data_IF_003740767597
#
_entry.id   IF_003740767597
#
_cell.length_a   1.000
_cell.length_b   1.000
_cell.length_c   1.000
_cell.angle_alpha   90.00
_cell.angle_beta   90.00
_cell.angle_gamma   90.00
#
_symmetry.space_group_name_H-M   'P 1'
#
loop_
_entity.id
_entity.type
_entity.pdbx_description
1 polymer ?
#
# COMPACT_ATOMS: atom_id res chain seq x y z
N UNK A 1 -2.75 -26.10 -8.07
CA UNK A 1 -3.78 -24.79 -9.30
C UNK A 1 -2.96 -23.34 -9.10
N UNK A 2 -1.92 -22.67 -10.43
CA UNK A 2 -1.33 -21.76 -10.18
C UNK A 2 -2.16 -20.77 -10.31
N UNK A 3 -2.25 -19.26 -9.41
CA UNK A 3 -3.04 -18.37 -9.35
C UNK A 3 -3.37 -17.58 -10.47
N UNK A 4 -2.65 -17.80 -11.75
CA UNK A 4 -2.56 -17.69 -12.85
C UNK A 4 -3.93 -17.92 -13.67
N UNK A 5 -4.11 -19.05 -13.45
CA UNK A 5 -5.94 -19.56 -14.15
C UNK A 5 -6.87 -19.04 -13.54
N UNK A 6 -7.08 -18.99 -12.22
CA UNK A 6 -7.98 -18.47 -11.27
C UNK A 6 -8.16 -17.04 -12.11
N UNK A 7 -7.29 -16.15 -12.27
CA UNK A 7 -7.20 -14.74 -12.82
C UNK A 7 -7.60 -14.89 -14.33
N UNK A 8 -7.47 -15.70 -15.16
CA UNK A 8 -7.95 -15.81 -16.63
C UNK A 8 -9.33 -16.36 -15.94
N UNK A 9 -9.79 -17.28 -15.51
CA UNK A 9 -11.08 -17.54 -15.12
C UNK A 9 -12.19 -16.50 -14.69
N UNK A 10 -11.35 -15.57 -13.63
CA UNK A 10 -12.12 -14.42 -13.47
C UNK A 10 -12.10 -13.25 -14.66
N UNK A 11 -11.23 -13.30 -15.39
CA UNK A 11 -11.17 -12.38 -16.58
C UNK A 11 -12.00 -12.52 -17.40
N UNK A 12 -12.84 -14.01 -17.91
CA UNK A 12 -13.41 -14.58 -18.77
C UNK A 12 -15.17 -14.13 -18.09
N UNK A 13 -15.28 -14.73 -17.02
CA UNK A 13 -16.55 -15.05 -16.03
C UNK A 13 -17.17 -13.82 -15.73
N UNK A 14 -16.08 -12.73 -15.10
CA UNK A 14 -16.14 -11.47 -13.70
C UNK A 14 -15.61 -10.18 -14.52
N UNK A 15 -15.30 -9.93 -15.83
CA UNK A 15 -14.56 -9.34 -16.43
C UNK A 15 -15.10 -7.94 -15.52
N UNK A 16 -16.11 -7.50 -15.34
CA UNK A 16 -16.99 -5.91 -14.35
C UNK A 16 -16.06 -5.94 -13.03
N UNK A 17 -15.92 -7.71 -12.44
CA UNK A 17 -15.41 -7.47 -10.75
C UNK A 17 -13.36 -7.50 -11.31
N UNK A 18 -13.15 -8.11 -12.41
CA UNK A 18 -11.63 -7.68 -12.30
C UNK A 18 -10.95 -6.83 -12.86
N UNK A 19 -12.10 -5.65 -13.83
CA UNK A 19 -12.05 -4.15 -13.99
C UNK A 19 -11.94 -3.69 -12.91
N UNK A 20 -12.53 -3.96 -12.11
CA UNK A 20 -12.33 -3.39 -10.45
C UNK A 20 -11.45 -3.95 -9.44
N UNK A 21 -10.82 -4.92 -9.75
CA UNK A 21 -9.39 -5.65 -9.10
C UNK A 21 -8.55 -4.51 -9.36
N UNK A 22 -8.32 -5.03 -10.88
CA UNK A 22 -7.33 -4.15 -11.50
C UNK A 22 -7.31 -3.02 -11.35
N UNK A 23 -8.30 -2.31 -11.32
CA UNK A 23 -8.52 -0.86 -11.34
C UNK A 23 -8.13 0.07 -10.09
N UNK A 24 -8.13 -0.75 -9.22
CA UNK A 24 -7.66 -0.64 -7.66
C UNK A 24 -6.68 -0.58 -7.34
N UNK A 25 -5.81 -1.76 -8.42
CA UNK A 25 -4.10 -1.50 -7.99
C UNK A 25 -3.59 -1.17 -9.15
N UNK A 26 -4.60 -0.19 -10.18
CA UNK A 26 -3.73 0.26 -11.51
C UNK A 26 -3.56 1.47 -11.10
N UNK A 27 -3.69 2.00 -9.98
CA UNK A 27 -3.58 3.58 -9.79
C UNK A 27 -1.60 3.90 -9.78
N UNK A 28 -1.70 4.80 -10.97
CA UNK A 28 -0.26 5.11 -11.12
C UNK A 28 0.73 5.54 -9.76
N UNK A 29 1.33 4.74 -9.78
CA UNK A 29 2.14 4.87 -8.07
C UNK A 29 2.92 6.38 -8.10
N UNK A 30 2.36 7.38 -7.52
CA UNK A 30 3.01 8.58 -7.20
C UNK A 30 4.37 8.56 -6.41
N UNK A 31 5.45 8.90 -6.59
CA UNK A 31 6.62 8.69 -6.14
C UNK A 31 6.67 9.84 -4.84
N UNK A 32 5.70 10.81 -5.20
CA UNK A 32 5.95 12.29 -4.66
C UNK A 32 5.53 11.92 -3.57
N UNK A 33 3.80 11.77 -3.09
CA UNK A 33 3.12 10.65 -2.47
C UNK A 33 3.76 10.04 -1.42
N UNK A 34 4.62 9.08 -1.97
CA UNK A 34 5.67 7.72 -1.20
C UNK A 34 6.40 8.81 -0.99
N UNK A 35 7.19 9.61 -1.14
CA UNK A 35 8.19 10.51 -0.44
C UNK A 35 7.45 11.64 0.90
N UNK A 36 6.54 12.02 0.60
CA UNK A 36 5.65 12.58 1.40
C UNK A 36 5.21 11.70 2.76
N UNK A 37 4.68 9.96 2.26
CA UNK A 37 4.22 9.27 2.96
C UNK A 37 5.64 8.70 4.20
N UNK A 38 6.91 8.85 3.40
CA UNK A 38 7.81 8.27 4.29
C UNK A 38 8.75 9.70 5.05
N UNK A 39 8.43 11.07 4.34
CA UNK A 39 8.90 12.10 5.37
C UNK A 39 8.08 12.38 6.95
N UNK A 40 6.44 12.48 6.31
CA UNK A 40 5.74 12.24 7.53
C UNK A 40 5.72 11.39 8.87
N UNK A 41 6.53 9.88 8.50
CA UNK A 41 6.73 9.30 9.23
C UNK A 41 8.01 8.93 10.17
N UNK A 42 8.38 9.89 9.59
CA UNK A 42 9.90 10.13 10.16
C UNK A 42 9.53 10.75 11.63
N UNK A 43 8.60 11.10 12.05
CA UNK A 43 7.58 11.92 13.08
C UNK A 43 7.28 10.69 13.90
N UNK A 44 7.53 9.33 13.67
CA UNK A 44 6.10 8.84 14.83
C UNK A 44 6.94 7.41 14.92
N UNK A 45 6.73 7.08 16.59
CA UNK A 45 7.33 5.85 17.38
C UNK A 45 7.46 4.87 16.53
N UNK A 46 6.22 5.03 15.53
CA UNK A 46 6.01 3.33 14.63
C UNK A 46 6.71 3.63 13.03
N UNK A 47 7.91 4.54 12.92
CA UNK A 47 8.08 5.10 11.40
C UNK A 47 7.71 3.76 9.72
N UNK A 48 8.21 2.88 10.37
CA UNK A 48 8.03 2.12 9.34
C UNK A 48 6.80 1.12 8.92
N UNK A 49 6.55 1.22 10.31
CA UNK A 49 5.53 0.87 9.88
C UNK A 49 4.12 1.53 9.62
N UNK A 50 3.93 2.66 9.81
CA UNK A 50 3.53 3.51 9.47
C UNK A 50 3.67 3.98 8.00
N UNK A 51 5.01 4.16 7.89
CA UNK A 51 5.16 4.47 6.18
C UNK A 51 4.48 3.39 5.57
N UNK A 52 4.41 2.14 5.51
CA UNK A 52 4.40 0.91 4.76
C UNK A 52 2.58 0.75 5.00
N UNK A 53 2.35 1.07 5.34
CA UNK A 53 0.61 0.85 6.03
C UNK A 53 0.00 2.24 5.36
N UNK A 54 0.06 3.65 5.00
CA UNK A 54 0.15 4.39 4.48
C UNK A 54 0.10 4.63 2.89
N UNK A 55 1.19 3.88 2.70
CA UNK A 55 1.75 3.47 1.37
C UNK A 55 0.26 2.10 0.96
N UNK A 56 0.36 1.12 1.55
CA UNK A 56 -0.64 0.20 1.41
C UNK A 56 -1.98 0.76 1.40
N UNK A 57 -2.73 1.65 2.05
CA UNK A 57 -4.06 2.12 1.97
C UNK A 57 -4.04 3.10 0.92
N UNK A 58 -2.83 3.72 0.21
CA UNK A 58 -3.20 4.55 -0.88
C UNK A 58 -3.32 3.94 -1.79
N UNK A 59 -2.37 3.35 -2.09
CA UNK A 59 -2.25 2.35 -3.88
C UNK A 59 -2.83 0.34 -3.48
N UNK A 60 -2.69 -0.13 -2.39
CA UNK A 60 -3.51 -1.05 -2.66
C UNK A 60 -4.18 -1.77 -0.90
N UNK A 61 -5.25 -0.85 -0.69
CA UNK A 61 -5.80 -1.28 0.25
C UNK A 61 -6.39 -2.43 0.72
N UNK A 62 -6.54 -3.30 -0.11
CA UNK A 62 -6.75 -4.60 -0.35
C UNK A 62 -5.80 -5.67 0.45
N UNK A 63 -4.94 -5.18 0.18
CA UNK A 63 -3.72 -5.93 1.24
C UNK A 63 -3.56 -5.75 3.01
N UNK A 64 -4.32 -4.46 3.18
CA UNK A 64 -4.94 -4.55 4.36
C UNK A 64 -6.20 -5.07 4.77
N UNK A 65 -6.81 -5.18 4.18
CA UNK A 65 -8.50 -5.01 4.71
C UNK A 65 -8.50 -6.80 4.23
N UNK A 66 -8.08 -7.14 2.94
CA UNK A 66 -8.46 -8.83 2.39
C UNK A 66 -7.21 -9.73 2.34
N UNK A 67 -5.92 -9.04 2.66
CA UNK A 67 -4.40 -9.91 2.33
C UNK A 67 -4.42 -9.93 0.78
N UNK A 68 -4.86 -9.14 0.03
CA UNK A 68 -4.57 -9.55 -1.11
C UNK A 68 -3.09 -9.17 -1.34
N UNK A 69 -2.67 -9.47 -2.25
CA UNK A 69 -1.02 -8.77 -3.58
C UNK A 69 -1.46 -7.50 -3.35
N UNK A 70 0.07 -7.05 -3.39
CA UNK A 70 0.39 -5.71 -3.01
C UNK A 70 0.56 -4.96 -4.85
N UNK A 71 0.00 -3.87 -5.14
CA UNK A 71 0.47 -3.40 -6.26
C UNK A 71 1.64 -3.84 -7.03
N UNK A 72 1.41 -3.89 -8.16
CA UNK A 72 2.46 -4.32 -8.62
C UNK A 72 3.62 -2.46 -8.87
N UNK A 73 5.27 -2.92 -8.61
CA UNK A 73 5.90 -1.73 -8.04
C UNK A 73 5.98 -0.67 -7.18
N UNK A 74 4.69 -1.22 -6.09
CA UNK A 74 4.38 -0.59 -4.58
C UNK A 74 5.73 -0.77 -3.83
N UNK A 75 6.11 -1.96 -3.87
CA UNK A 75 7.55 -2.28 -3.16
C UNK A 75 8.93 -1.50 -3.44
N UNK A 76 8.74 -1.65 -4.87
CA UNK A 76 9.98 -0.69 -5.43
C UNK A 76 10.16 0.23 -5.18
N UNK A 77 9.13 0.98 -4.83
CA UNK A 77 9.05 2.40 -5.00
C UNK A 77 9.30 2.53 -3.52
N UNK A 78 8.90 1.92 -2.68
CA UNK A 78 8.87 2.27 -1.02
C UNK A 78 10.26 1.81 -0.93
N UNK A 79 10.92 0.75 -1.22
CA UNK A 79 12.06 0.52 -1.55
C UNK A 79 13.42 1.51 -1.54
N UNK A 80 13.30 2.23 -2.88
CA UNK A 80 13.58 3.35 -3.44
C UNK A 80 13.58 4.91 -2.91
N UNK A 81 12.10 5.07 -2.20
CA UNK A 81 12.21 6.63 -1.44
C UNK A 81 12.88 6.09 -0.24
N UNK A 82 12.83 4.93 0.35
CA UNK A 82 13.66 4.56 1.90
C UNK A 82 15.27 3.98 1.86
N UNK A 83 15.37 3.98 0.99
CA UNK A 83 17.01 3.74 0.40
C UNK A 83 17.56 2.51 1.06
N UNK A 84 16.09 1.72 0.82
CA UNK A 84 16.67 0.12 0.98
C UNK A 84 16.42 -1.13 0.09
N UNK A 85 16.75 -2.23 0.40
CA UNK A 85 16.17 -3.52 -0.54
C UNK A 85 14.83 -3.78 -0.69
N UNK A 86 14.15 -4.34 -1.85
CA UNK A 86 12.84 -4.88 -1.44
C UNK A 86 12.12 -5.22 -0.83
N UNK A 87 13.42 -6.47 -0.15
CA UNK A 87 13.27 -7.58 1.00
C UNK A 87 12.83 -7.25 1.87
N UNK A 88 13.79 -6.35 2.32
CA UNK A 88 13.64 -5.35 3.79
C UNK A 88 12.18 -4.59 3.87
N UNK A 89 11.31 -4.33 2.60
CA UNK A 89 10.36 -3.62 3.07
C UNK A 89 9.29 -4.97 3.22
N UNK A 90 9.57 -6.04 2.18
CA UNK A 90 8.77 -7.46 2.46
C UNK A 90 8.79 -7.89 3.21
N UNK A 91 9.87 -7.69 4.56
CA UNK A 91 10.13 -8.43 5.46
C UNK A 91 9.42 -7.97 6.52
N UNK A 92 8.83 -6.71 6.60
CA UNK A 92 8.51 -5.53 7.67
C UNK A 92 6.83 -5.46 7.12
N UNK A 93 6.47 -5.66 5.93
CA UNK A 93 5.08 -5.47 5.70
C UNK A 93 4.11 -6.59 6.58
N UNK A 94 4.78 -7.62 6.83
CA UNK A 94 3.69 -8.45 7.96
C UNK A 94 3.36 -7.83 9.09
N UNK A 95 4.93 -7.26 9.61
CA UNK A 95 4.85 -6.73 11.01
C UNK A 95 3.51 -5.70 11.32
N UNK A 96 3.95 -4.69 9.72
CA UNK A 96 3.22 -3.39 9.51
C UNK A 96 1.55 -3.94 9.95
N UNK A 97 1.45 -4.83 8.78
CA UNK A 97 0.16 -4.95 8.74
C UNK A 97 -0.50 -5.30 10.03
N UNK A 98 0.17 -6.39 10.67
CA UNK A 98 -0.05 -6.90 12.50
C UNK A 98 -0.41 -5.60 13.61
N UNK A 99 0.57 -4.65 13.17
CA UNK A 99 0.60 -3.43 14.24
C UNK A 99 -0.57 -2.78 13.81
N UNK A 100 -1.09 -2.53 12.47
CA UNK A 100 -2.13 -1.81 12.38
C UNK A 100 -3.49 -2.32 12.75
N UNK A 101 -3.39 -3.76 12.28
CA UNK A 101 -5.08 -4.12 12.66
C UNK A 101 -5.18 -4.33 14.37
N UNK A 102 -3.96 -4.06 15.31
CA UNK A 102 -3.98 -4.75 16.58
C UNK A 102 -3.64 -3.31 17.19
N UNK A 103 -3.08 -2.21 17.03
CA UNK A 103 -3.23 -1.33 17.84
C UNK A 103 -3.75 0.64 17.11
N UNK A 104 -4.51 0.83 18.03
CA UNK A 104 -5.24 1.72 17.61
C UNK A 104 -5.06 3.25 17.40
N UNK A 105 -4.11 3.33 18.21
CA UNK A 105 -3.51 4.21 17.88
C UNK A 105 -2.36 4.53 16.83
N UNK A 106 -2.00 3.35 16.34
CA UNK A 106 -1.59 3.71 14.83
C UNK A 106 -1.96 3.55 13.68
N UNK A 107 -3.41 2.71 13.98
CA UNK A 107 -4.27 2.66 13.00
C UNK A 107 -4.75 4.13 12.70
N UNK A 108 -5.14 4.79 13.86
CA UNK A 108 -5.55 6.35 13.81
C UNK A 108 -4.48 7.22 12.93
N UNK A 109 -3.37 7.42 13.50
CA UNK A 109 -1.88 8.15 12.85
C UNK A 109 -2.00 7.47 11.65
N UNK A 110 -1.68 6.25 11.18
CA UNK A 110 -2.03 6.08 9.82
C UNK A 110 -3.20 6.89 8.68
N UNK A 111 -4.04 6.48 9.74
CA UNK A 111 -5.55 7.09 8.83
C UNK A 111 -5.47 8.56 8.47
N UNK A 112 -5.49 9.36 9.39
CA UNK A 112 -5.13 10.56 9.19
C UNK A 112 -3.95 11.00 8.34
N UNK A 113 -2.74 10.44 8.13
CA UNK A 113 -1.81 10.58 6.91
C UNK A 113 -2.36 10.13 5.73
N UNK A 114 -2.87 9.37 5.66
CA UNK A 114 -3.93 8.81 4.57
C UNK A 114 -4.46 9.85 4.32
N UNK A 115 -5.43 10.64 5.16
CA UNK A 115 -6.47 11.35 4.44
C UNK A 115 -5.88 12.32 4.31
N UNK A 116 -4.80 13.34 4.93
CA UNK A 116 -3.98 14.22 4.40
C UNK A 116 -3.06 14.23 3.07
N UNK A 117 -2.52 12.81 3.02
CA UNK A 117 -1.87 12.89 1.81
C UNK A 117 -2.81 12.79 0.25
N UNK A 118 -3.85 12.41 0.58
CA UNK A 118 -5.12 12.12 -0.35
C UNK A 118 -5.54 13.90 -0.73
N UNK A 119 -6.04 14.49 0.11
CA UNK A 119 -6.29 16.31 0.05
C UNK A 119 -4.78 16.60 -0.55
N UNK A 120 -3.82 16.88 -0.04
CA UNK A 120 -2.96 17.27 -1.23
C UNK A 120 -3.33 16.85 -2.88
N UNK A 121 -3.56 18.31 -3.49
CA UNK A 121 -3.47 18.11 -5.07
C UNK A 121 -1.44 18.43 -5.23
N UNK A 122 -1.14 17.49 -5.65
CA UNK A 122 -0.11 17.66 -6.37
C UNK A 122 -0.34 18.24 -7.42
N UNK A 123 0.68 19.45 -7.68
CA UNK A 123 0.40 20.70 -8.93
C UNK A 123 1.44 19.30 -9.92
N UNK A 124 0.84 19.18 -10.82
CA UNK A 124 1.25 18.57 -12.11
C UNK A 124 1.91 19.49 -12.85
#
# INVERSE_FOLDING_TARGET
MTDKRIVEELKIRFPEAYKTIINIDSKTIDNNAIYAAYFYSQWQEHRTSVFICVCLLLYSPGTITYGTRVAHGLVSAMARVKGVTKSAVSQKMSDAIFQYKKYKDLSEIVDQMVESLKQLKWQK
#
